data_IF_529195965694
#
_entry.id   IF_529195965694
#
_cell.length_a   1.000
_cell.length_b   1.000
_cell.length_c   1.000
_cell.angle_alpha   90.00
_cell.angle_beta   90.00
_cell.angle_gamma   90.00
#
_symmetry.space_group_name_H-M   'P 1'
#
loop_
_entity.id
_entity.type
_entity.pdbx_description
1 polymer ?
#
# COMPACT_ATOMS: atom_id res chain seq x y z
N UNK A 1 -47.05 -21.68 32.88
CA UNK A 1 -47.04 -21.65 31.48
C UNK A 1 -45.45 -22.28 31.05
N UNK A 2 -45.91 -24.08 31.12
CA UNK A 2 -44.70 -24.64 30.84
C UNK A 2 -44.89 -24.79 29.29
N UNK A 3 -43.71 -24.41 28.84
CA UNK A 3 -43.29 -24.35 27.64
C UNK A 3 -42.64 -26.07 27.10
N UNK A 4 -43.82 -26.64 26.77
CA UNK A 4 -43.66 -28.06 25.81
C UNK A 4 -42.39 -27.79 24.84
N UNK A 5 -41.49 -28.29 25.30
CA UNK A 5 -39.96 -28.65 24.26
C UNK A 5 -40.68 -28.72 23.23
N UNK A 6 -40.00 -28.47 21.79
CA UNK A 6 -40.06 -28.38 20.46
C UNK A 6 -39.22 -29.96 20.35
N UNK A 7 -40.23 -31.17 20.75
CA UNK A 7 -39.81 -32.26 20.16
C UNK A 7 -38.68 -32.14 18.63
N UNK A 8 -37.26 -32.44 18.87
CA UNK A 8 -37.08 -32.53 17.52
C UNK A 8 -37.48 -33.22 16.51
N UNK A 9 -37.80 -33.62 15.12
CA UNK A 9 -38.14 -33.87 14.34
C UNK A 9 -36.90 -35.07 14.00
N UNK A 10 -37.17 -36.54 14.59
CA UNK A 10 -35.87 -37.15 13.08
C UNK A 10 -36.14 -37.62 11.45
N UNK A 11 -34.60 -37.40 11.03
CA UNK A 11 -35.11 -37.43 9.50
C UNK A 11 -35.16 -39.08 9.56
N UNK A 12 -36.26 -38.96 8.25
CA UNK A 12 -36.60 -40.25 8.36
C UNK A 12 -35.79 -41.13 7.70
N UNK A 13 -34.86 -40.82 6.75
CA UNK A 13 -33.46 -41.19 6.22
C UNK A 13 -32.33 -42.14 7.66
N UNK A 14 -31.96 -40.80 8.32
CA UNK A 14 -30.75 -41.38 8.72
C UNK A 14 -30.95 -41.03 10.56
N UNK A 15 -31.83 -40.99 10.82
CA UNK A 15 -32.93 -40.71 12.45
C UNK A 15 -32.06 -39.74 13.32
N UNK A 16 -31.18 -39.16 12.37
CA UNK A 16 -30.79 -37.67 13.24
C UNK A 16 -31.45 -36.68 13.80
N UNK A 17 -31.76 -36.52 14.84
CA UNK A 17 -32.71 -35.26 15.35
C UNK A 17 -32.30 -33.87 14.85
N UNK A 18 -33.46 -33.34 14.54
CA UNK A 18 -33.32 -31.92 13.74
C UNK A 18 -34.40 -30.85 13.84
N UNK A 19 -33.72 -29.87 14.42
CA UNK A 19 -34.82 -28.93 14.86
C UNK A 19 -35.36 -28.28 14.02
N UNK A 20 -34.98 -28.08 12.59
CA UNK A 20 -35.65 -27.05 11.30
C UNK A 20 -35.49 -28.58 10.42
N UNK A 21 -36.32 -29.56 10.10
CA UNK A 21 -36.39 -30.02 9.45
C UNK A 21 -37.32 -30.10 8.01
N UNK A 22 -36.65 -30.36 6.95
CA UNK A 22 -37.10 -30.39 5.09
C UNK A 22 -38.27 -31.32 5.17
N UNK A 23 -39.47 -30.57 4.77
CA UNK A 23 -40.20 -31.60 4.38
C UNK A 23 -40.36 -31.78 2.81
N UNK A 24 -40.01 -33.50 2.31
CA UNK A 24 -40.48 -33.50 1.00
C UNK A 24 -41.66 -33.36 -0.13
N UNK A 25 -41.76 -32.50 -0.94
CA UNK A 25 -42.93 -32.35 -1.91
C UNK A 25 -43.62 -33.38 -2.44
N UNK A 26 -42.78 -34.44 -2.58
CA UNK A 26 -42.89 -35.74 -3.22
C UNK A 26 -43.42 -36.95 -1.92
N UNK A 27 -42.46 -37.32 -1.50
CA UNK A 27 -42.97 -38.16 -0.51
C UNK A 27 -43.54 -37.99 0.59
N UNK A 28 -43.50 -36.70 0.86
CA UNK A 28 -44.16 -35.78 2.30
C UNK A 28 -43.48 -36.01 3.39
N UNK A 29 -41.90 -36.69 3.47
CA UNK A 29 -41.39 -37.12 5.09
C UNK A 29 -40.69 -35.82 5.38
N UNK A 30 -39.69 -35.59 6.31
CA UNK A 30 -39.27 -34.97 7.15
C UNK A 30 -37.42 -35.09 7.04
N UNK A 31 -36.59 -34.61 6.53
CA UNK A 31 -35.03 -35.04 6.18
C UNK A 31 -34.39 -33.80 7.03
N UNK A 32 -32.91 -34.13 6.98
CA UNK A 32 -32.28 -33.17 7.52
C UNK A 32 -31.10 -32.31 6.24
N UNK A 33 -30.44 -31.37 6.86
CA UNK A 33 -30.06 -30.86 5.69
C UNK A 33 -28.76 -31.40 4.45
N UNK A 34 -28.24 -32.70 5.07
CA UNK A 34 -27.61 -33.64 4.20
C UNK A 34 -28.57 -34.61 2.98
N UNK A 35 -30.27 -34.69 3.49
CA UNK A 35 -31.05 -35.85 3.06
C UNK A 35 -32.35 -35.13 1.95
N UNK A 36 -32.16 -33.44 2.35
CA UNK A 36 -33.48 -32.65 1.48
C UNK A 36 -33.91 -32.98 -0.01
N UNK A 37 -32.82 -33.00 -0.23
CA UNK A 37 -33.13 -33.49 -1.96
C UNK A 37 -33.38 -35.03 -2.24
N UNK A 38 -34.35 -35.03 -2.94
CA UNK A 38 -34.63 -36.51 -3.47
C UNK A 38 -34.10 -37.36 -3.68
N UNK A 39 -33.22 -36.86 -4.27
CA UNK A 39 -31.85 -38.27 -4.51
C UNK A 39 -31.09 -38.60 -3.24
N UNK A 40 -30.67 -37.73 -2.59
CA UNK A 40 -30.40 -37.83 -1.23
C UNK A 40 -30.97 -38.98 -0.20
N UNK A 41 -32.13 -39.13 -0.41
CA UNK A 41 -33.09 -40.18 0.50
C UNK A 41 -33.72 -40.97 -0.09
N UNK A 42 -33.21 -41.07 -1.34
CA UNK A 42 -33.85 -42.42 -2.49
C UNK A 42 -35.33 -42.23 -1.98
N UNK A 43 -35.91 -40.86 -2.44
CA UNK A 43 -37.23 -40.57 -2.48
C UNK A 43 -37.98 -42.17 -3.25
N UNK A 44 -39.28 -42.51 -2.83
CA UNK A 44 -40.03 -43.49 -3.13
C UNK A 44 -40.65 -42.81 -4.60
N UNK A 45 -41.26 -41.29 -4.33
CA UNK A 45 -41.58 -40.73 -5.22
C UNK A 45 -40.88 -39.98 -6.28
N UNK A 46 -39.86 -40.29 -6.08
CA UNK A 46 -38.97 -40.04 -7.06
C UNK A 46 -39.03 -40.11 -8.63
N UNK A 47 -39.89 -40.95 -9.31
CA UNK A 47 -40.53 -40.21 -10.65
C UNK A 47 -41.51 -39.49 -10.97
N UNK A 48 -42.35 -39.02 -9.93
CA UNK A 48 -43.09 -37.69 -9.90
C UNK A 48 -42.13 -36.41 -10.43
N UNK A 49 -40.73 -36.85 -10.04
CA UNK A 49 -39.94 -35.54 -10.31
C UNK A 49 -39.99 -35.67 -12.01
N UNK A 50 -40.93 -34.93 -12.64
CA UNK A 50 -40.51 -34.45 -14.17
C UNK A 50 -39.33 -33.39 -14.99
N UNK A 51 -38.62 -34.57 -15.19
CA UNK A 51 -37.21 -33.87 -16.16
C UNK A 51 -38.48 -33.35 -17.35
N UNK A 52 -39.10 -32.69 -17.38
CA UNK A 52 -38.92 -31.43 -18.26
C UNK A 52 -37.79 -32.28 -19.58
N UNK A 53 -38.36 -32.95 -20.29
CA UNK A 53 -37.49 -32.86 -21.92
C UNK A 53 -37.19 -31.78 -21.92
N UNK A 54 -35.60 -31.70 -22.88
CA UNK A 54 -35.93 -30.87 -23.41
C UNK A 54 -36.98 -30.64 -24.14
N UNK A 55 -37.47 -29.88 -25.57
CA UNK A 55 -38.32 -29.11 -25.77
C UNK A 55 -37.88 -29.98 -26.77
N UNK A 56 -38.31 -31.02 -28.27
CA UNK A 56 -37.84 -31.36 -29.79
C UNK A 56 -37.18 -30.19 -29.73
N UNK A 57 -36.34 -29.85 -30.24
CA UNK A 57 -35.77 -28.55 -30.91
C UNK A 57 -36.35 -28.78 -32.35
N UNK A 58 -37.59 -28.67 -32.55
CA UNK A 58 -37.77 -28.51 -34.01
C UNK A 58 -37.26 -26.99 -34.68
N UNK A 59 -36.64 -27.54 -35.35
CA UNK A 59 -35.54 -26.49 -35.99
C UNK A 59 -36.73 -25.95 -37.90
N UNK A 60 -37.60 -25.38 -37.29
CA UNK A 60 -38.37 -24.14 -37.95
C UNK A 60 -37.08 -23.31 -38.67
N UNK A 61 -37.07 -23.93 -39.89
CA UNK A 61 -36.36 -22.89 -40.72
C UNK A 61 -37.24 -21.35 -41.12
N UNK A 62 -37.12 -21.24 -39.51
CA UNK A 62 -37.93 -19.46 -40.20
C UNK A 62 -36.82 -18.84 -40.69
N UNK A 63 -36.79 -18.15 -42.03
CA UNK A 63 -36.22 -17.37 -42.70
C UNK A 63 -36.50 -15.87 -42.47
N UNK A 64 -36.32 -15.63 -41.15
CA UNK A 64 -35.92 -14.51 -40.52
C UNK A 64 -35.23 -13.78 -41.58
N UNK A 65 -35.73 -12.91 -42.02
CA UNK A 65 -34.37 -11.87 -43.15
C UNK A 65 -33.80 -11.04 -41.98
N UNK A 66 -32.65 -11.49 -41.91
CA UNK A 66 -32.22 -10.92 -40.94
C UNK A 66 -31.90 -9.47 -40.83
N UNK A 67 -32.76 -8.47 -40.48
CA UNK A 67 -32.45 -7.20 -40.15
C UNK A 67 -31.71 -7.35 -39.06
N UNK A 68 -30.21 -7.34 -39.21
CA UNK A 68 -28.89 -7.36 -38.37
C UNK A 68 -29.60 -5.60 -37.46
N UNK A 69 -30.17 -5.99 -36.33
CA UNK A 69 -30.67 -4.78 -35.61
C UNK A 69 -29.51 -4.89 -34.68
N UNK A 70 -28.56 -3.72 -35.84
CA UNK A 70 -27.22 -3.19 -35.29
C UNK A 70 -28.03 -2.77 -33.71
N UNK A 71 -27.98 -3.55 -32.41
CA UNK A 71 -28.15 -3.12 -31.08
C UNK A 71 -26.77 -2.51 -30.82
N UNK A 72 -26.43 -1.37 -31.10
CA UNK A 72 -25.53 0.00 -30.53
C UNK A 72 -25.28 -0.82 -29.06
N UNK A 73 -23.73 -1.49 -28.93
CA UNK A 73 -23.25 -1.70 -27.25
C UNK A 73 -24.11 -0.49 -26.52
N UNK A 74 -24.14 -1.19 -25.23
CA UNK A 74 -24.88 0.08 -24.37
C UNK A 74 -23.41 0.17 -23.99
N UNK A 75 -23.02 1.46 -24.49
CA UNK A 75 -21.31 1.88 -23.90
C UNK A 75 -22.11 2.95 -22.82
N UNK A 76 -21.64 1.89 -21.57
CA UNK A 76 -21.87 2.13 -20.17
C UNK A 76 -20.41 3.39 -20.07
N UNK A 77 -20.82 4.54 -20.43
CA UNK A 77 -19.95 5.50 -20.47
C UNK A 77 -19.28 5.93 -18.98
N UNK A 78 -18.71 4.45 -18.46
CA UNK A 78 -17.97 4.52 -16.83
C UNK A 78 -16.82 5.36 -17.32
N UNK A 79 -17.06 6.50 -17.40
CA UNK A 79 -16.07 7.91 -17.02
C UNK A 79 -14.79 7.71 -16.11
N UNK A 80 -14.25 7.27 -16.18
CA UNK A 80 -12.92 6.65 -15.06
C UNK A 80 -12.49 8.44 -14.95
N UNK A 81 -12.91 8.30 -14.18
CA UNK A 81 -12.44 10.12 -13.66
C UNK A 81 -11.31 9.88 -14.09
N UNK A 82 -10.22 10.83 -14.85
CA UNK A 82 -8.80 10.51 -14.84
C UNK A 82 -8.32 10.64 -13.04
N UNK A 83 -7.80 10.07 -13.08
CA UNK A 83 -7.29 9.92 -11.45
C UNK A 83 -6.25 11.16 -11.49
N UNK A 84 -6.29 12.52 -10.85
CA UNK A 84 -5.79 13.20 -10.38
C UNK A 84 -4.45 12.53 -9.99
N UNK A 85 -3.31 13.26 -10.31
CA UNK A 85 -1.95 12.71 -9.83
C UNK A 85 -1.77 13.03 -8.53
N UNK A 86 -2.28 14.14 -8.16
CA UNK A 86 -2.23 14.43 -6.41
C UNK A 86 -4.03 14.75 -6.01
N UNK A 87 -4.26 14.45 -4.52
CA UNK A 87 -4.92 14.87 -3.79
C UNK A 87 -5.04 16.15 -2.84
N UNK A 88 -6.11 17.28 -2.81
CA UNK A 88 -5.68 18.12 -1.94
C UNK A 88 -5.51 17.47 -0.76
N UNK A 89 -6.34 16.42 -0.25
CA UNK A 89 -5.81 16.29 0.96
C UNK A 89 -3.80 16.02 1.40
N UNK A 90 -3.44 15.41 0.07
CA UNK A 90 -1.85 14.94 0.39
C UNK A 90 -1.16 16.03 0.14
N UNK A 91 -1.59 17.26 -0.52
CA UNK A 91 -0.63 18.41 -0.68
C UNK A 91 -0.95 19.21 0.68
N UNK A 92 -2.17 18.91 1.50
CA UNK A 92 -1.73 19.38 2.94
C UNK A 92 -0.52 18.65 4.00
N UNK A 93 -0.83 17.10 3.08
CA UNK A 93 0.04 16.22 4.23
C UNK A 93 1.38 16.32 3.97
N UNK A 94 1.58 16.56 2.74
CA UNK A 94 3.10 16.77 1.98
C UNK A 94 3.77 18.11 2.47
N UNK A 95 2.65 18.98 2.87
CA UNK A 95 3.50 20.38 3.06
C UNK A 95 4.02 20.46 4.75
N UNK A 96 2.82 19.54 5.65
CA UNK A 96 3.20 19.34 7.18
C UNK A 96 4.23 18.93 7.37
N UNK A 97 4.29 17.56 6.49
CA UNK A 97 5.55 16.80 6.71
C UNK A 97 6.33 17.48 6.01
N UNK A 98 7.00 17.92 5.06
CA UNK A 98 8.20 18.96 4.61
C UNK A 98 7.83 20.23 5.33
N UNK A 99 7.09 20.68 6.70
CA UNK A 99 7.63 21.39 7.65
C UNK A 99 8.33 21.09 8.73
N UNK A 100 8.00 19.37 8.69
CA UNK A 100 8.20 19.54 10.37
C UNK A 100 9.94 18.92 9.88
N UNK A 101 10.02 18.32 8.27
CA UNK A 101 11.03 17.52 8.52
C UNK A 101 12.58 19.26 8.06
N UNK A 102 11.90 19.99 7.43
CA UNK A 102 12.34 21.51 7.90
C UNK A 102 12.97 21.80 9.05
N UNK A 103 12.04 21.82 10.12
CA UNK A 103 12.41 21.77 11.16
C UNK A 103 13.46 21.00 11.99
N UNK A 104 13.42 19.98 11.72
CA UNK A 104 14.47 19.13 11.98
C UNK A 104 16.08 19.39 10.63
N UNK A 105 15.88 19.89 9.85
CA UNK A 105 17.03 20.51 9.09
C UNK A 105 17.34 21.44 9.55
N UNK A 106 16.82 22.60 10.33
CA UNK A 106 17.16 23.48 11.14
C UNK A 106 18.16 23.46 12.19
N UNK A 107 17.72 21.76 12.99
CA UNK A 107 18.38 21.41 14.30
C UNK A 107 19.71 20.91 13.77
N UNK A 108 19.94 20.71 12.54
CA UNK A 108 21.32 19.66 12.15
C UNK A 108 22.77 20.18 12.88
N UNK A 109 22.46 21.78 12.66
CA UNK A 109 24.04 22.02 12.94
C UNK A 109 23.93 22.59 14.32
N UNK A 110 23.24 21.83 15.48
CA UNK A 110 23.44 22.43 17.01
C UNK A 110 22.40 21.61 17.49
N UNK A 111 23.56 21.11 18.92
CA UNK A 111 22.28 20.30 19.52
C UNK A 111 21.75 21.06 20.85
N UNK A 112 20.50 20.17 21.06
CA UNK A 112 19.89 20.81 22.18
C UNK A 112 19.26 22.25 21.78
N UNK A 113 19.37 23.28 22.48
CA UNK A 113 18.94 24.70 22.54
C UNK A 113 20.18 25.36 21.26
N UNK A 114 21.44 24.57 20.84
CA UNK A 114 22.32 25.35 20.50
C UNK A 114 21.96 26.29 19.16
N UNK A 115 20.99 25.12 18.26
CA UNK A 115 20.39 25.30 17.00
C UNK A 115 19.73 26.66 16.63
N UNK A 116 19.14 27.39 17.80
CA UNK A 116 18.52 28.19 17.77
C UNK A 116 19.94 29.25 17.61
N UNK A 117 20.65 29.38 18.75
CA UNK A 117 22.33 30.40 18.40
C UNK A 117 22.69 30.28 17.40
N UNK A 118 22.82 29.21 16.51
CA UNK A 118 23.09 28.88 15.27
C UNK A 118 22.35 29.91 14.19
N UNK A 119 20.98 29.58 14.27
CA UNK A 119 20.08 30.11 13.19
C UNK A 119 20.46 31.59 13.06
N UNK A 120 20.44 32.56 14.20
CA UNK A 120 21.08 33.54 14.63
C UNK A 120 22.29 34.03 13.95
N UNK A 121 23.31 33.61 14.16
CA UNK A 121 24.78 33.92 13.71
C UNK A 121 25.08 33.51 12.42
N UNK A 122 24.55 32.38 11.82
CA UNK A 122 24.78 32.41 10.47
C UNK A 122 22.90 31.26 9.66
N UNK A 123 22.39 32.43 9.56
CA UNK A 123 20.98 32.15 8.59
C UNK A 123 21.63 31.18 7.74
N UNK A 124 21.63 31.84 6.77
CA UNK A 124 22.10 31.25 4.96
C UNK A 124 22.47 29.94 5.02
N UNK A 125 23.17 29.65 5.93
CA UNK A 125 23.99 28.23 6.25
C UNK A 125 22.61 27.09 7.23
N UNK A 126 22.02 27.69 7.81
CA UNK A 126 20.85 27.33 8.44
C UNK A 126 19.71 26.73 7.27
N UNK A 127 19.19 28.01 7.13
CA UNK A 127 18.25 27.57 5.71
C UNK A 127 18.68 27.07 5.19
N UNK A 128 19.87 26.88 4.28
CA UNK A 128 20.50 25.77 3.12
C UNK A 128 20.13 24.63 3.24
N UNK A 129 20.59 24.06 5.08
CA UNK A 129 21.05 22.85 5.02
C UNK A 129 19.28 22.29 5.22
N UNK A 130 18.65 23.47 5.72
CA UNK A 130 16.87 22.68 6.12
C UNK A 130 16.23 22.24 4.66
N UNK A 131 16.51 23.60 3.83
CA UNK A 131 15.73 23.44 2.32
C UNK A 131 16.35 22.45 1.82
N UNK A 132 17.76 21.42 1.93
CA UNK A 132 18.39 20.72 1.34
C UNK A 132 17.64 19.41 1.69
N UNK A 133 17.41 19.21 3.06
CA UNK A 133 17.19 18.24 3.44
C UNK A 133 15.60 17.85 3.47
N UNK A 134 14.93 19.10 2.84
CA UNK A 134 13.11 19.33 2.87
C UNK A 134 13.59 18.23 1.52
N UNK A 135 14.16 19.02 0.48
CA UNK A 135 14.31 18.51 -1.17
C UNK A 135 14.71 17.16 -0.81
N UNK A 136 15.54 16.59 -0.23
CA UNK A 136 15.78 15.37 -0.27
C UNK A 136 14.56 14.18 -0.18
N UNK A 137 13.83 14.94 1.31
CA UNK A 137 12.60 13.87 1.94
C UNK A 137 11.63 14.03 0.35
N UNK A 138 11.67 15.53 0.24
CA UNK A 138 10.40 15.52 -1.04
C UNK A 138 10.71 14.59 -2.34
N UNK A 139 11.71 14.24 -2.59
CA UNK A 139 12.68 13.48 -3.32
C UNK A 139 12.14 12.13 -3.50
N UNK A 140 12.33 11.48 -2.18
CA UNK A 140 11.92 10.29 -2.07
C UNK A 140 10.74 9.31 -1.42
N UNK A 141 9.51 10.80 -0.62
CA UNK A 141 8.33 10.52 -1.28
C UNK A 141 7.38 10.34 -2.70
N UNK A 142 8.30 11.35 -3.64
CA UNK A 142 7.69 11.66 -4.89
C UNK A 142 8.20 10.60 -5.86
N UNK A 143 9.21 9.52 -5.25
CA UNK A 143 9.88 8.73 -5.91
C UNK A 143 8.94 7.41 -5.65
N UNK A 144 8.17 7.47 -4.69
CA UNK A 144 7.73 6.10 -4.00
C UNK A 144 6.03 6.69 -5.21
N UNK A 145 5.53 7.46 -5.17
CA UNK A 145 4.53 8.18 -6.14
C UNK A 145 4.63 7.71 -7.59
N UNK A 146 5.85 8.29 -7.57
CA UNK A 146 6.02 7.79 -9.24
C UNK A 146 6.45 6.42 -9.78
N UNK A 147 6.90 5.40 -8.79
CA UNK A 147 6.40 4.11 -9.06
C UNK A 147 5.45 3.41 -9.30
N UNK A 148 4.57 3.93 -8.05
CA UNK A 148 3.36 3.16 -7.72
C UNK A 148 2.42 3.61 -8.81
N UNK A 149 2.49 4.91 -9.42
CA UNK A 149 1.88 5.35 -10.10
C UNK A 149 2.18 4.79 -11.69
N UNK A 150 3.49 4.47 -11.79
CA UNK A 150 4.07 3.95 -12.96
C UNK A 150 3.29 2.39 -12.99
N UNK A 151 3.23 1.66 -12.25
CA UNK A 151 2.48 0.23 -12.37
C UNK A 151 0.80 0.80 -12.33
N UNK A 152 0.27 1.46 -12.67
CA UNK A 152 -1.14 1.77 -12.71
C UNK A 152 -1.72 1.82 -11.13
N UNK A 153 -1.31 1.86 -10.19
CA UNK A 153 -1.54 2.25 -8.64
C UNK A 153 -2.06 3.30 -8.07
N UNK A 154 -2.56 3.41 -7.31
CA UNK A 154 -3.49 4.51 -7.04
C UNK A 154 -2.55 4.79 -5.29
N UNK A 155 -1.88 5.73 -5.19
CA UNK A 155 -1.06 6.38 -4.28
C UNK A 155 -1.05 7.46 -3.70
N UNK A 156 -1.10 8.21 -2.17
CA UNK A 156 -1.24 9.27 -1.70
C UNK A 156 -0.01 9.61 -0.40
N UNK A 157 0.15 10.37 -0.16
CA UNK A 157 1.35 10.40 1.17
C UNK A 157 0.09 10.57 2.34
N UNK A 158 0.35 9.57 3.38
CA UNK A 158 -0.42 10.03 4.66
C UNK A 158 0.33 10.20 5.76
N UNK A 159 0.00 11.44 6.68
CA UNK A 159 0.82 11.66 7.83
C UNK A 159 0.40 10.26 8.89
N UNK A 160 1.34 9.97 9.91
CA UNK A 160 1.29 9.60 10.91
C UNK A 160 1.08 9.98 12.03
N UNK A 161 0.79 9.85 12.82
CA UNK A 161 0.60 10.71 14.06
C UNK A 161 2.39 10.06 14.75
N UNK A 162 2.55 8.79 14.91
CA UNK A 162 3.65 8.58 15.63
C UNK A 162 4.82 8.68 14.84
N UNK A 163 5.13 9.08 13.24
CA UNK A 163 6.19 9.21 12.29
C UNK A 163 6.26 10.46 12.72
N UNK A 164 5.17 11.60 13.02
CA UNK A 164 5.34 12.87 13.27
C UNK A 164 6.13 13.09 14.28
N UNK A 165 5.57 12.51 15.45
CA UNK A 165 6.01 12.23 16.71
C UNK A 165 7.60 12.04 17.14
N UNK A 166 8.29 10.74 16.24
CA UNK A 166 9.47 10.72 15.98
C UNK A 166 9.95 11.92 15.36
N UNK A 167 9.48 12.47 13.92
CA UNK A 167 10.73 13.33 13.38
C UNK A 167 10.49 14.94 14.16
N UNK A 168 9.79 15.32 14.97
CA UNK A 168 9.71 16.18 16.01
C UNK A 168 10.53 15.79 17.20
N UNK A 169 10.44 14.58 17.77
CA UNK A 169 11.42 14.39 19.08
C UNK A 169 12.43 14.74 17.93
N UNK A 170 13.07 14.07 17.08
CA UNK A 170 14.39 13.91 16.35
C UNK A 170 15.26 16.04 16.53
N UNK A 171 14.38 16.88 16.38
CA UNK A 171 15.01 17.79 16.50
C UNK A 171 15.68 18.13 18.10
N UNK A 172 15.35 17.48 19.05
CA UNK A 172 16.21 17.59 19.98
C UNK A 172 17.47 16.42 20.16
N UNK A 173 16.96 15.52 19.60
CA UNK A 173 18.46 14.33 19.63
C UNK A 173 19.29 14.67 18.26
N UNK A 174 20.36 13.75 18.94
CA UNK A 174 21.53 13.76 18.02
C UNK A 174 21.15 13.16 16.88
N UNK A 175 20.27 11.56 17.27
CA UNK A 175 20.11 10.93 15.84
C UNK A 175 18.75 11.62 15.37
N UNK A 176 18.73 11.58 14.08
CA UNK A 176 17.55 12.47 13.28
C UNK A 176 17.00 11.61 12.27
N UNK A 177 16.05 11.15 12.83
CA UNK A 177 14.94 10.44 12.46
C UNK A 177 13.95 10.80 11.64
N UNK A 178 13.67 10.59 10.43
CA UNK A 178 12.67 11.40 9.43
C UNK A 178 11.61 10.38 9.10
N UNK A 179 10.85 10.18 9.56
CA UNK A 179 9.45 9.25 9.03
C UNK A 179 8.12 10.06 8.88
N UNK A 180 7.89 11.04 8.86
CA UNK A 180 6.54 11.66 8.97
C UNK A 180 5.05 11.26 8.70
N UNK A 181 5.39 10.66 7.72
CA UNK A 181 4.64 9.58 6.98
C UNK A 181 4.75 8.62 6.39
N UNK A 182 3.84 7.97 5.88
CA UNK A 182 3.70 6.60 5.19
C UNK A 182 3.21 6.58 3.36
N UNK A 183 3.62 6.44 2.28
CA UNK A 183 2.97 6.06 1.28
C UNK A 183 1.53 4.98 1.35
N UNK A 184 0.30 5.63 1.27
CA UNK A 184 -0.48 4.06 1.13
C UNK A 184 -0.52 3.96 -0.49
N UNK A 185 -0.55 2.79 -0.81
CA UNK A 185 -0.58 2.41 -2.14
C UNK A 185 -2.44 1.15 -1.97
N UNK A 186 -2.77 1.46 -2.96
CA UNK A 186 -4.18 0.95 -2.94
C UNK A 186 -3.86 0.25 -4.84
N UNK A 187 -4.77 -0.80 -4.57
CA UNK A 187 -4.78 -1.79 -6.05
C UNK A 187 -4.45 -3.04 -6.11
N UNK A 188 -4.83 -4.05 -6.71
CA UNK A 188 -3.93 -5.32 -7.24
C UNK A 188 -2.88 -5.54 -7.54
N UNK A 189 -1.99 -5.88 -6.15
CA UNK A 189 -0.29 -5.50 -6.58
C UNK A 189 0.36 -6.93 -6.02
N UNK A 190 1.22 -7.39 -7.03
CA UNK A 190 2.08 -8.59 -6.70
C UNK A 190 2.75 -7.88 -5.42
N UNK A 191 3.36 -8.82 -4.38
CA UNK A 191 4.96 -8.70 -3.83
C UNK A 191 5.65 -7.99 -4.47
N UNK A 192 6.10 -8.36 -5.45
CA UNK A 192 6.92 -7.47 -6.52
C UNK A 192 7.16 -6.27 -6.76
N UNK A 193 6.11 -6.19 -7.41
CA UNK A 193 5.72 -4.86 -7.24
C UNK A 193 5.58 -3.70 -6.43
N UNK A 194 4.95 -4.02 -4.97
CA UNK A 194 5.21 -3.69 -4.03
C UNK A 194 6.06 -3.45 -3.42
N UNK A 195 7.17 -4.36 -3.31
CA UNK A 195 8.36 -4.30 -3.31
C UNK A 195 9.38 -3.45 -3.86
N UNK A 196 9.53 -3.00 -5.29
CA UNK A 196 9.89 -1.98 -6.07
C UNK A 196 9.27 -1.05 -5.50
N UNK A 197 8.38 -0.85 -5.39
CA UNK A 197 7.75 0.57 -4.78
C UNK A 197 8.21 1.14 -3.51
N UNK A 198 8.36 0.36 -2.77
CA UNK A 198 9.00 0.81 -1.41
C UNK A 198 10.63 0.28 -1.70
N UNK A 199 10.95 -0.23 -2.98
CA UNK A 199 12.52 0.06 -2.67
C UNK A 199 12.89 1.94 -3.52
N UNK A 200 11.87 2.00 -4.49
CA UNK A 200 12.33 3.49 -5.21
C UNK A 200 12.70 4.76 -4.69
N UNK A 201 12.18 4.79 -3.17
CA UNK A 201 12.87 5.95 -2.33
C UNK A 201 14.06 5.92 -1.92
N UNK A 202 14.58 4.74 -1.06
CA UNK A 202 15.63 4.28 -0.51
C UNK A 202 16.45 4.50 -1.50
N UNK A 203 16.03 3.95 -3.14
CA UNK A 203 17.05 3.81 -4.43
C UNK A 203 17.58 5.78 -4.88
N UNK A 204 16.39 6.36 -4.69
CA UNK A 204 16.32 7.58 -4.96
C UNK A 204 17.58 8.64 -4.02
N UNK A 205 17.54 7.90 -2.91
CA UNK A 205 18.14 8.89 -1.93
C UNK A 205 19.61 8.15 -2.00
N UNK A 206 19.98 6.98 -2.35
CA UNK A 206 21.35 6.94 -2.81
C UNK A 206 21.79 6.90 -4.06
N UNK A 207 21.03 7.53 -4.65
CA UNK A 207 21.08 7.99 -6.66
C UNK A 207 21.75 9.57 -5.83
N UNK A 208 20.95 10.41 -4.64
CA UNK A 208 21.04 11.52 -4.51
C UNK A 208 22.30 12.05 -4.04
N UNK A 209 22.41 10.58 -2.83
CA UNK A 209 23.94 10.68 -1.80
C UNK A 209 25.41 10.75 -3.04
N UNK A 210 24.82 10.19 -3.68
CA UNK A 210 26.41 10.34 -4.60
C UNK A 210 26.05 11.06 -6.26
N UNK A 211 25.07 11.50 -6.40
CA UNK A 211 25.45 13.05 -6.94
C UNK A 211 25.67 14.22 -6.57
N UNK A 212 25.49 14.42 -5.39
CA UNK A 212 25.97 14.93 -4.15
C UNK A 212 27.03 14.86 -3.62
N UNK A 213 27.95 13.77 -3.72
CA UNK A 213 29.10 13.24 -3.15
C UNK A 213 29.78 14.19 -4.45
N UNK A 214 29.64 13.51 -5.89
CA UNK A 214 30.47 14.32 -6.80
C UNK A 214 30.55 16.10 -7.46
N UNK A 215 29.12 16.31 -6.90
CA UNK A 215 28.97 17.55 -7.09
C UNK A 215 29.95 18.79 -6.24
N UNK A 216 30.08 17.62 -4.74
CA UNK A 216 31.00 18.82 -3.95
C UNK A 216 32.44 18.49 -4.12
N UNK A 217 33.23 18.31 -4.78
CA UNK A 217 33.99 18.59 -5.54
C UNK A 217 33.97 19.88 -6.75
N UNK A 218 32.43 20.28 -7.05
CA UNK A 218 33.06 21.40 -8.09
C UNK A 218 32.96 22.81 -7.53
N UNK A 219 34.27 23.36 -8.06
CA UNK A 219 34.37 25.07 -7.37
C UNK A 219 33.33 25.39 -7.41
N UNK A 220 32.21 25.87 -8.32
CA UNK A 220 31.14 26.51 -7.97
C UNK A 220 30.48 26.54 -6.97
N UNK A 221 30.17 25.34 -6.28
CA UNK A 221 29.64 24.89 -4.67
C UNK A 221 30.55 24.69 -3.82
N UNK A 222 29.09 25.24 -3.10
CA UNK A 222 30.18 24.86 -1.07
C UNK A 222 29.97 23.64 -1.37
N UNK A 223 31.18 22.69 -0.95
CA UNK A 223 31.75 21.83 -1.28
C UNK A 223 31.12 21.44 0.20
N UNK A 224 31.57 21.85 1.30
CA UNK A 224 30.44 21.61 2.76
C UNK A 224 29.03 21.36 3.11
N UNK A 225 28.58 22.42 2.54
CA UNK A 225 26.84 21.98 2.39
C UNK A 225 26.73 21.11 1.16
N UNK A 226 27.09 20.72 0.08
CA UNK A 226 27.08 19.89 -0.58
C UNK A 226 27.40 18.09 -0.09
N UNK A 227 28.60 18.03 0.47
CA UNK A 227 28.86 16.63 1.00
C UNK A 227 28.09 16.70 2.42
N UNK A 228 27.43 17.45 2.96
CA UNK A 228 26.68 17.17 4.45
C UNK A 228 25.36 17.18 3.82
N UNK A 229 25.15 17.19 2.35
CA UNK A 229 24.04 17.15 1.69
C UNK A 229 23.69 15.18 1.37
N UNK A 230 24.83 15.07 1.00
CA UNK A 230 25.64 13.94 0.18
C UNK A 230 25.22 12.30 1.24
N UNK A 231 25.13 13.29 2.68
CA UNK A 231 25.42 12.51 4.20
C UNK A 231 23.99 12.29 4.84
N UNK A 232 22.99 13.55 4.48
CA UNK A 232 21.94 13.63 4.85
C UNK A 232 20.88 12.38 4.25
N UNK A 233 21.16 11.91 2.56
CA UNK A 233 20.92 11.33 1.52
C UNK A 233 20.67 10.28 1.74
N UNK A 234 22.29 9.87 2.08
CA UNK A 234 22.53 8.55 2.57
C UNK A 234 21.79 7.80 3.88
N UNK A 235 21.99 8.83 4.47
CA UNK A 235 21.47 8.69 6.49
C UNK A 235 19.98 8.22 6.23
N UNK A 236 19.06 9.13 5.77
CA UNK A 236 17.55 8.89 5.19
C UNK A 236 17.59 7.61 4.61
N UNK A 237 18.16 7.44 3.25
CA UNK A 237 18.09 5.58 2.41
C UNK A 237 18.48 4.78 3.79
N UNK A 238 19.33 4.78 4.39
CA UNK A 238 19.51 3.96 5.52
C UNK A 238 18.66 3.86 6.39
N UNK A 239 18.24 4.51 7.44
CA UNK A 239 17.53 4.88 8.36
C UNK A 239 16.11 4.05 7.29
N UNK A 240 15.32 3.97 5.58
CA UNK A 240 14.38 3.42 5.59
C UNK A 240 14.55 2.40 4.95
N UNK A 241 15.55 1.81 4.88
CA UNK A 241 16.02 0.61 4.47
C UNK A 241 16.23 -0.57 5.84
N UNK A 242 15.89 0.00 7.17
CA UNK A 242 15.53 -0.59 8.34
C UNK A 242 14.21 -1.53 8.31
N UNK A 243 14.32 -2.83 8.77
CA UNK A 243 13.33 -3.89 8.16
C UNK A 243 12.21 -3.59 9.22
N UNK A 244 11.81 -2.83 9.89
CA UNK A 244 11.24 -2.45 11.01
C UNK A 244 9.63 -1.49 10.67
N UNK A 245 8.74 -1.95 11.35
CA UNK A 245 7.17 -1.55 11.09
C UNK A 245 6.67 -0.72 9.84
N UNK A 246 7.41 0.90 9.82
CA UNK A 246 6.77 1.80 8.57
C UNK A 246 7.60 1.78 8.24
N UNK A 247 9.05 1.26 7.58
CA UNK A 247 10.18 1.90 6.73
C UNK A 247 9.34 1.19 6.18
N UNK A 248 9.88 1.17 4.80
CA UNK A 248 10.00 0.63 3.53
C UNK A 248 10.69 -1.20 3.49
N UNK A 249 11.76 -0.79 4.35
CA UNK A 249 13.10 -1.82 4.88
C UNK A 249 12.11 -3.17 5.30
N UNK A 250 11.08 -3.10 5.58
CA UNK A 250 10.27 -3.96 6.08
C UNK A 250 9.60 -4.55 4.86
N UNK A 251 8.83 -3.86 4.03
CA UNK A 251 8.53 -4.62 2.61
C UNK A 251 9.44 -4.83 1.62
N UNK A 252 11.06 -4.30 1.34
CA UNK A 252 11.64 -4.36 0.80
C UNK A 252 12.63 -6.10 0.82
N UNK A 253 12.60 -6.63 2.68
CA UNK A 253 13.11 -7.75 3.11
C UNK A 253 12.34 -8.25 3.04
N UNK A 254 10.81 -7.97 2.78
CA UNK A 254 9.70 -9.50 2.92
C UNK A 254 9.83 -9.85 1.37
N UNK A 255 9.70 -9.06 0.80
CA UNK A 255 10.12 -9.13 -0.94
C UNK A 255 11.23 -9.84 -1.46
N UNK A 256 12.05 -8.77 -1.31
CA UNK A 256 13.60 -9.86 -1.41
C UNK A 256 15.03 -9.61 -0.52
N UNK A 257 15.10 -10.73 0.40
CA UNK A 257 16.10 -9.71 1.44
C UNK A 257 17.54 -9.67 0.70
N UNK A 258 17.93 -10.34 -0.51
CA UNK A 258 19.04 -10.21 -1.40
C UNK A 258 19.28 -8.55 -1.98
N UNK A 259 18.31 -8.52 -2.44
CA UNK A 259 18.19 -6.84 -2.80
C UNK A 259 18.12 -5.58 -1.41
N UNK A 260 17.18 -6.04 -0.71
CA UNK A 260 17.72 -5.53 0.61
C UNK A 260 18.79 -5.46 1.45
N UNK A 261 19.59 -6.73 1.31
CA UNK A 261 20.63 -6.58 1.97
C UNK A 261 21.95 -5.71 1.24
N UNK A 262 21.86 -6.38 -0.10
CA UNK A 262 22.81 -5.62 -0.68
C UNK A 262 22.89 -3.78 -0.87
N UNK A 263 21.37 -3.30 -0.91
CA UNK A 263 21.25 -2.17 -0.83
C UNK A 263 21.31 -1.13 0.79
N UNK A 264 20.96 -2.46 1.79
CA UNK A 264 21.54 -1.54 2.89
C UNK A 264 23.30 -1.75 3.45
N UNK A 265 23.78 -2.78 2.90
CA UNK A 265 25.17 -2.66 2.15
C UNK A 265 25.91 -1.34 2.15
N UNK A 266 25.53 -1.49 0.92
CA UNK A 266 25.55 -0.43 -0.23
C UNK A 266 25.62 1.20 0.64
N UNK A 267 24.29 0.86 1.34
CA UNK A 267 24.15 2.72 1.99
C UNK A 267 24.76 2.59 2.87
N UNK A 268 25.69 1.28 3.92
CA UNK A 268 26.44 1.69 5.16
C UNK A 268 27.65 1.72 4.87
N UNK A 269 28.15 1.54 3.48
CA UNK A 269 29.46 1.71 3.02
C UNK A 269 29.56 2.57 2.49
N UNK A 270 28.16 3.83 1.63
CA UNK A 270 28.49 4.92 1.30
C UNK A 270 28.74 6.23 2.65
N UNK A 271 27.95 5.67 3.45
CA UNK A 271 27.56 6.33 5.08
C UNK A 271 28.81 6.85 5.27
N UNK A 272 29.90 5.26 5.37
CA UNK A 272 30.77 5.18 6.09
C UNK A 272 32.23 6.31 5.03
N UNK A 273 31.82 5.93 4.02
CA UNK A 273 32.75 6.98 2.94
C UNK A 273 32.58 8.13 3.49
N UNK A 274 31.54 8.43 3.46
CA UNK A 274 31.09 9.80 3.61
C UNK A 274 31.38 10.67 4.91
N UNK A 275 31.37 9.66 5.78
CA UNK A 275 31.72 10.06 7.06
C UNK A 275 33.37 10.68 7.57
N UNK A 276 34.19 9.94 6.99
CA UNK A 276 35.64 10.28 6.79
C UNK A 276 36.22 10.73 5.62
N UNK A 277 35.61 11.55 4.61
CA UNK A 277 35.64 12.74 3.98
C UNK A 277 35.10 13.98 4.18
#
# INVERSE_FOLDING_TARGET
MSIEVDRGLKCHYCGREVILPFKCPFCGQYFCEDHRLPENHNCPELWRVRTRSPPPVEREHVSVARRVVKESPIIYSFKTRRERWTSITEIYHLIIGAAAVMAVGLSLRGQGFNWMKFIIRSPIVAFSSALLFTIIFISHELAHKASAKHFGLWAEFRLNIIGVSLTILSIFSPLKIVAPGTMVVAGVADKKVIGKIAFAGPLTNIVLAFLFYLASFHPLCSSREIALGALLSIWIALLNLIPIGMFDGAKIFWWNKMVWAASFCISLILLVLFLFL
#
